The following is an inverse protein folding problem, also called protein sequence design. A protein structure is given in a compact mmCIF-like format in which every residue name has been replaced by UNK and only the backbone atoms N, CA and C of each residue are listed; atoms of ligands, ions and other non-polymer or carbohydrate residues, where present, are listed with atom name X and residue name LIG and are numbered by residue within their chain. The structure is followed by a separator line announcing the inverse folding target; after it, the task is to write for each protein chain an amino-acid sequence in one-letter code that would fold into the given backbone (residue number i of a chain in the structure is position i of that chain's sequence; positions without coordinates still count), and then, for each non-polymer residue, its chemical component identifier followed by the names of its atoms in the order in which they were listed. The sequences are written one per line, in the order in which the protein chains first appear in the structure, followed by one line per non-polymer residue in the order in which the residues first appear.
data_IF_773867020798
#
_entry.id   IF_773867020798
#
_cell.length_a   1.000
_cell.length_b   1.000
_cell.length_c   1.000
_cell.angle_alpha   90.00
_cell.angle_beta   90.00
_cell.angle_gamma   90.00
#
_symmetry.space_group_name_H-M   'P 1'
#
loop_
_entity.id
_entity.type
_entity.pdbx_description
1 polymer ?
#
# COMPACT_ATOMS: atom_id res chain seq x y z
N UNK A 1 6.37 -0.97 -4.15
CA UNK A 1 5.58 -2.32 -4.14
C UNK A 1 6.25 -2.95 -4.52
N UNK A 2 6.07 -4.88 -4.28
CA UNK A 2 6.62 -6.10 -5.48
C UNK A 2 5.43 -6.70 -4.73
N UNK A 3 5.36 -7.86 -5.74
CA UNK A 3 4.50 -9.01 -5.49
C UNK A 3 5.25 -10.58 -5.35
N UNK A 4 4.45 -11.05 -3.76
CA UNK A 4 4.83 -12.66 -4.32
C UNK A 4 4.78 -13.42 -5.56
N UNK A 5 5.87 -14.96 -5.94
CA UNK A 5 5.71 -15.21 -6.76
C UNK A 5 4.61 -15.89 -6.98
N UNK A 6 3.99 -15.79 -6.15
CA UNK A 6 2.10 -16.85 -6.30
C UNK A 6 1.23 -15.80 -6.81
N UNK A 7 1.45 -14.31 -6.60
CA UNK A 7 0.05 -13.25 -6.88
C UNK A 7 -0.48 -13.19 -6.05
N UNK A 8 -0.39 -13.49 -4.29
CA UNK A 8 -0.92 -13.56 -3.00
C UNK A 8 -1.26 -12.49 -2.50
N UNK A 9 -0.10 -11.64 -2.33
CA UNK A 9 0.77 -10.88 -1.27
C UNK A 9 1.03 -9.65 -2.10
N UNK A 10 1.26 -8.55 -1.82
CA UNK A 10 1.96 -7.17 -1.87
C UNK A 10 2.47 -7.12 -1.08
N UNK A 11 4.19 -6.83 -0.71
CA UNK A 11 5.28 -6.50 0.23
C UNK A 11 5.03 -4.68 0.02
N UNK A 12 4.32 -4.22 0.88
CA UNK A 12 4.87 -2.64 0.74
C UNK A 12 5.35 -1.98 1.84
N UNK A 13 6.33 -1.05 1.36
CA UNK A 13 7.03 0.01 2.05
C UNK A 13 6.94 1.56 2.58
N UNK A 14 6.79 2.04 3.55
CA UNK A 14 6.56 3.25 3.67
C UNK A 14 7.53 4.07 4.37
N UNK A 15 7.83 5.36 4.09
CA UNK A 15 8.77 5.81 4.76
C UNK A 15 8.47 6.83 5.64
N UNK A 16 9.12 6.67 6.54
CA UNK A 16 8.85 7.42 7.64
C UNK A 16 9.50 8.41 8.19
N UNK A 17 8.94 9.78 8.83
CA UNK A 17 9.94 11.04 8.52
C UNK A 17 10.88 10.91 10.31
N UNK A 18 12.05 10.50 10.46
CA UNK A 18 12.07 10.89 11.55
C UNK A 18 12.42 8.92 12.23
N UNK A 19 12.26 8.21 11.64
CA UNK A 19 12.21 6.55 11.81
C UNK A 19 12.76 6.24 10.60
N UNK A 20 12.90 4.31 11.26
CA UNK A 20 13.18 3.24 9.71
C UNK A 20 11.73 3.58 8.86
N UNK A 21 11.66 3.24 7.50
CA UNK A 21 11.02 2.83 6.80
C UNK A 21 10.22 1.65 7.38
N UNK A 22 9.07 1.38 7.32
CA UNK A 22 8.55 0.33 7.68
C UNK A 22 7.62 -1.08 6.23
N UNK A 23 7.51 -2.09 6.54
CA UNK A 23 7.29 -2.94 5.39
C UNK A 23 6.27 -3.97 5.67
N UNK A 24 5.24 -3.67 5.40
CA UNK A 24 3.83 -4.98 5.68
C UNK A 24 3.40 -5.87 4.78
N UNK A 25 3.17 -6.45 4.64
CA UNK A 25 2.86 -7.56 3.61
C UNK A 25 1.08 -7.61 3.32
N UNK A 26 0.63 -6.94 2.42
CA UNK A 26 -1.01 -6.75 1.80
C UNK A 26 -1.66 -7.68 0.85
N UNK A 27 -2.82 -8.27 1.03
CA UNK A 27 -3.13 -9.36 1.18
C UNK A 27 -3.68 -8.65 -0.57
N UNK A 28 -3.75 -9.53 -1.72
CA UNK A 28 -4.02 -9.02 -2.58
C UNK A 28 -6.07 -8.69 -2.77
N UNK A 29 -6.89 -9.41 -2.17
CA UNK A 29 -8.16 -8.61 -1.47
C UNK A 29 -8.52 -7.08 -1.22
N UNK A 30 -7.05 -6.82 -0.46
CA UNK A 30 -7.03 -5.67 0.23
C UNK A 30 -6.44 -4.76 -0.76
N UNK A 31 -5.83 -5.34 -2.01
CA UNK A 31 -5.57 -4.29 -2.80
C UNK A 31 -6.71 -4.00 -3.90
N UNK A 32 -6.86 -5.17 -4.21
CA UNK A 32 -8.23 -4.67 -4.95
C UNK A 32 -9.47 -3.97 -4.46
N UNK A 33 -9.61 -4.40 -3.05
CA UNK A 33 -10.64 -3.18 -2.64
C UNK A 33 -10.37 -1.34 -2.43
N UNK A 34 -8.97 -1.32 -2.39
CA UNK A 34 -8.52 -0.48 -2.62
C UNK A 34 -8.59 0.66 -3.59
N UNK A 35 -8.12 -0.29 -4.98
CA UNK A 35 -8.37 0.32 -6.60
C UNK A 35 -10.05 0.48 -6.40
N UNK A 36 -10.63 -0.41 -6.03
CA UNK A 36 -12.11 0.05 -6.55
C UNK A 36 -12.65 1.23 -5.90
N UNK A 37 -12.04 1.12 -4.33
CA UNK A 37 -12.54 2.90 -3.69
C UNK A 37 -11.80 3.71 -3.16
N UNK A 38 -10.10 3.90 -4.01
CA UNK A 38 -9.49 5.18 -3.52
C UNK A 38 -9.91 6.08 -4.84
N UNK A 39 -9.70 7.18 -4.74
CA UNK A 39 -10.13 8.24 -5.03
C UNK A 39 -9.58 8.38 -6.36
N UNK A 40 -9.71 8.57 -7.60
CA UNK A 40 -8.55 8.88 -9.11
C UNK A 40 -8.31 9.93 -8.83
N UNK A 41 -6.84 10.38 -9.33
CA UNK A 41 -6.26 11.80 -9.16
C UNK A 41 -7.36 12.69 -10.44
N UNK A 42 -7.59 13.75 -10.21
CA UNK A 42 -8.43 14.72 -11.29
C UNK A 42 -7.88 16.10 -11.41
N UNK A 43 -6.62 16.46 -10.54
CA UNK A 43 -5.94 17.51 -10.78
C UNK A 43 -4.69 17.26 -11.76
N UNK A 44 -4.50 18.11 -12.63
CA UNK A 44 -3.49 17.77 -13.52
C UNK A 44 -2.39 18.32 -13.28
N UNK A 45 -2.55 19.12 -12.43
CA UNK A 45 -1.17 19.93 -11.98
C UNK A 45 -0.81 19.40 -10.86
N UNK A 46 -1.21 17.88 -10.13
CA UNK A 46 -0.65 17.47 -8.84
C UNK A 46 0.67 17.30 -9.08
N UNK A 47 1.65 17.85 -8.36
CA UNK A 47 3.18 17.25 -8.27
C UNK A 47 3.19 15.62 -7.97
N UNK A 48 4.28 15.24 -8.45
CA UNK A 48 4.32 14.11 -7.78
C UNK A 48 5.00 14.16 -6.52
N UNK A 49 4.79 13.06 -5.79
CA UNK A 49 5.68 12.79 -4.28
C UNK A 49 7.01 12.74 -4.71
N UNK A 50 8.33 12.89 -3.42
CA UNK A 50 9.45 12.43 -3.25
C UNK A 50 9.19 10.73 -4.24
N UNK A 51 10.58 10.31 -4.44
CA UNK A 51 11.12 8.74 -5.23
C UNK A 51 10.62 8.37 -3.80
N UNK A 52 10.00 6.55 -4.05
CA UNK A 52 9.49 5.85 -3.63
C UNK A 52 10.87 5.07 -2.50
N UNK A 53 10.75 4.29 -1.06
CA UNK A 53 11.82 3.95 -1.13
C UNK A 53 11.89 2.55 -1.71
N UNK A 54 13.06 1.90 -2.24
CA UNK A 54 13.57 0.74 -2.79
C UNK A 54 13.13 -0.62 -2.37
N UNK A 55 12.17 -1.26 -2.53
CA UNK A 55 12.30 -2.91 -2.02
C UNK A 55 13.14 -3.38 -2.43
N UNK A 56 14.25 -3.65 -0.94
CA UNK A 56 15.46 -4.65 -1.64
C UNK A 56 14.76 -6.50 -1.19
N UNK A 57 15.92 -7.18 -1.89
CA UNK A 57 16.01 -8.47 -1.36
C UNK A 57 15.58 -8.68 0.70
N UNK A 58 16.27 -7.70 1.32
CA UNK A 58 16.14 -8.00 2.68
C UNK A 58 15.03 -7.38 3.30
N UNK A 59 14.24 -6.55 2.72
CA UNK A 59 12.98 -6.57 2.77
C UNK A 59 12.10 -7.79 2.69
N UNK A 60 12.31 -8.22 1.73
CA UNK A 60 11.01 -9.88 1.47
C UNK A 60 11.49 -11.10 2.46
N UNK A 61 13.48 -10.83 2.52
CA UNK A 61 13.80 -11.89 3.78
C UNK A 61 13.17 -11.83 4.93
N UNK A 62 13.12 -10.63 5.18
CA UNK A 62 12.47 -10.04 6.67
C UNK A 62 11.49 -10.93 7.28
N UNK A 63 11.60 -11.64 8.44
CA UNK A 63 10.61 -12.63 8.68
C UNK A 63 9.33 -11.95 10.20
N UNK A 64 9.82 -10.69 10.51
CA UNK A 64 9.75 -10.15 10.98
C UNK A 64 8.03 -8.78 10.16
N UNK A 65 7.87 -9.56 9.24
CA UNK A 65 7.26 -7.91 8.29
C UNK A 65 5.94 -8.54 8.56
N UNK A 66 4.76 -7.85 9.10
CA UNK A 66 3.35 -7.91 9.55
C UNK A 66 2.61 -8.10 8.40
N UNK A 67 1.70 -8.96 8.47
CA UNK A 67 0.75 -9.13 7.49
C UNK A 67 -0.81 -7.89 7.85
N UNK A 68 -1.28 -7.54 6.83
CA UNK A 68 -2.68 -6.65 6.88
C UNK A 68 -3.42 -7.74 6.77
N UNK A 69 -4.39 -7.72 7.75
CA UNK A 69 -5.27 -8.30 7.86
C UNK A 69 -6.99 -7.63 7.20
N UNK A 70 -6.61 -6.23 7.78
CA UNK A 70 -7.92 -5.28 7.09
C UNK A 70 -7.12 -3.95 7.25
N UNK A 71 -7.77 -2.89 6.34
CA UNK A 71 -7.70 -1.48 5.98
C UNK A 71 -9.12 -0.67 6.53
N UNK A 72 -8.89 0.32 6.98
CA UNK A 72 -9.99 1.48 7.33
C UNK A 72 -9.38 3.22 7.09
N UNK A 73 -10.04 3.27 5.96
CA UNK A 73 -9.74 4.32 5.31
C UNK A 73 -10.35 5.13 5.57
N UNK A 74 -10.14 6.62 6.27
CA UNK A 74 -10.68 7.71 6.21
C UNK A 74 -10.17 9.18 5.54
N UNK A 75 -11.42 9.43 4.54
CA UNK A 75 -10.84 10.65 4.17
C UNK A 75 -10.76 11.76 4.96
N UNK A 76 -9.60 12.93 4.49
CA UNK A 76 -9.18 13.97 5.20
C UNK A 76 -9.08 15.12 4.18
N UNK A 77 -9.39 16.51 4.65
CA UNK A 77 -9.22 17.29 3.71
C UNK A 77 -7.73 17.76 2.96
N UNK A 78 -7.66 16.94 1.55
CA UNK A 78 -6.17 16.54 1.08
C UNK A 78 -5.49 15.36 0.85
N UNK A 79 -5.61 14.26 2.14
CA UNK A 79 -5.20 13.58 2.47
C UNK A 79 -6.28 12.46 2.96
N UNK A 80 -5.41 10.82 3.20
CA UNK A 80 -5.90 10.08 3.17
C UNK A 80 -5.69 9.56 4.26
N UNK A 81 -6.08 9.11 5.43
CA UNK A 81 -5.53 8.55 6.88
C UNK A 81 -6.09 7.16 6.34
N UNK A 82 -5.18 5.78 6.11
CA UNK A 82 -5.05 4.44 6.42
C UNK A 82 -4.38 3.98 7.47
N UNK A 83 -5.60 2.95 8.31
CA UNK A 83 -4.97 2.63 9.68
C UNK A 83 -5.16 1.07 9.42
N UNK A 84 -4.22 0.26 8.71
CA UNK A 84 -4.05 -0.84 8.53
C UNK A 84 -3.84 -2.14 9.80
N UNK A 85 -4.28 -2.58 10.39
CA UNK A 85 -4.47 -4.10 11.29
C UNK A 85 -3.48 -5.15 10.65
N UNK A 86 -2.39 -5.16 11.86
CA UNK A 86 -1.59 -6.34 11.67
C UNK A 86 -1.62 -7.34 12.51
N UNK A 87 -1.82 -8.82 11.65
CA UNK A 87 -1.37 -10.21 12.56
C UNK A 87 -0.59 -10.30 13.37
N UNK A 88 0.67 -9.70 13.94
CA UNK A 88 1.61 -9.71 14.36
C UNK A 88 2.09 -8.10 15.49
N UNK A 89 1.92 -7.45 15.16
CA UNK A 89 2.88 -6.01 15.69
C UNK A 89 1.04 -5.29 15.89
N UNK A 90 1.50 -4.08 16.35
CA UNK A 90 0.35 -3.20 16.62
C UNK A 90 0.00 -2.54 15.43
N UNK A 91 -1.25 -2.02 14.94
CA UNK A 91 -1.31 -1.23 13.66
C UNK A 91 -0.93 -0.57 13.08
N UNK A 92 -0.73 -0.40 11.44
CA UNK A 92 0.18 0.96 11.36
C UNK A 92 -1.02 1.76 10.57
N UNK A 93 -1.09 2.81 10.88
CA UNK A 93 -1.37 3.93 10.79
C UNK A 93 -0.73 5.25 9.58
N UNK A 94 -1.13 5.17 8.43
CA UNK A 94 -0.65 6.19 7.56
C UNK A 94 -1.38 7.33 7.24
N UNK A 95 -0.61 8.35 6.78
CA UNK A 95 -1.51 9.68 6.41
C UNK A 95 -0.84 10.21 5.18
N UNK A 96 -1.56 9.59 4.01
CA UNK A 96 -1.36 10.28 2.61
C UNK A 96 -1.63 11.19 1.98
N UNK A 97 -0.78 12.13 1.28
CA UNK A 97 -1.82 13.50 0.83
C UNK A 97 -2.08 12.99 -0.83
N UNK A 98 -2.70 13.43 -1.73
CA UNK A 98 -2.93 13.03 -2.92
C UNK A 98 -2.37 12.76 -3.46
N UNK A 99 -1.15 12.76 -3.93
CA UNK A 99 0.24 12.35 -4.35
C UNK A 99 0.37 11.32 -4.42
N UNK A 100 0.52 10.90 -3.24
CA UNK A 100 1.12 8.97 -2.44
C UNK A 100 -0.17 8.92 -2.81
N UNK A 101 -1.21 9.13 -2.47
CA UNK A 101 -2.35 8.39 -2.62
C UNK A 101 -2.39 7.67 -4.26
N UNK A 102 -2.51 8.96 -5.56
CA UNK A 102 -2.08 8.33 -6.76
C UNK A 102 -0.95 7.53 -6.94
N UNK A 103 -0.05 7.95 -6.36
CA UNK A 103 1.46 6.89 -6.34
C UNK A 103 0.99 5.65 -6.06
N UNK A 104 0.33 5.36 -5.09
CA UNK A 104 -0.14 4.27 -4.37
C UNK A 104 -0.96 3.52 -5.47
N UNK A 105 -1.91 4.21 -5.68
CA UNK A 105 -2.83 3.75 -6.81
C UNK A 105 -2.23 3.06 -8.43
N UNK A 106 -1.39 3.80 -8.91
CA UNK A 106 -0.80 3.19 -9.87
C UNK A 106 0.01 2.18 -10.12
N UNK A 107 0.79 2.04 -8.74
CA UNK A 107 1.19 1.34 -8.58
C UNK A 107 0.96 -0.34 -8.43
N UNK A 108 -0.29 0.08 -7.36
CA UNK A 108 -1.25 -1.15 -7.18
C UNK A 108 -1.57 -1.44 -8.30
N UNK A 109 -2.30 -0.80 -9.32
CA UNK A 109 -2.73 -0.88 -10.39
C UNK A 109 -2.01 -1.64 -11.71
N UNK A 110 -0.58 -1.29 -11.67
CA UNK A 110 0.20 -2.22 -12.16
C UNK A 110 0.71 -3.55 -11.98
N UNK A 111 0.32 -3.59 -11.05
CA UNK A 111 0.92 -5.17 -9.50
C UNK A 111 -0.53 -5.54 -9.86
N UNK A 112 -1.53 -5.09 -10.14
CA UNK A 112 -2.71 -5.64 -9.63
C UNK A 112 -2.96 -7.09 -10.64
N UNK A 113 -2.30 -6.57 -12.13
CA UNK A 113 -2.24 -7.67 -12.80
C UNK A 113 -1.85 -8.81 -12.79
N UNK A 114 -0.65 -9.12 -11.80
CA UNK A 114 0.32 -9.73 -11.28
C UNK A 114 -0.53 -10.88 -9.91
N UNK A 115 -1.51 -9.92 -9.66
CA UNK A 115 -2.46 -10.87 -8.12
C UNK A 115 -3.56 -11.43 -8.36
N UNK A 116 -3.77 -12.45 -7.70
CA UNK A 116 -4.76 -13.05 -8.00
C UNK A 116 -6.11 -12.74 -7.49
N UNK A 117 -7.20 -12.40 -8.17
CA UNK A 117 -8.72 -11.74 -7.73
C UNK A 117 -9.24 -13.06 -7.29
N UNK A 118 -9.39 -13.42 -6.19
CA UNK A 118 -10.15 -14.47 -5.98
C UNK A 118 -11.68 -13.74 -5.82
N UNK A 119 -12.44 -12.85 -6.19
CA UNK A 119 -13.55 -12.15 -6.00
C UNK A 119 -14.12 -11.51 -7.35
N UNK A 120 -13.33 -12.00 -8.37
CA UNK A 120 -13.71 -12.38 -9.70
C UNK A 120 -14.32 -13.02 -10.22
N UNK A 121 -15.90 -13.10 -9.87
CA UNK A 121 -16.81 -14.08 -10.53
C UNK A 121 -17.98 -12.75 -11.53
#
# INVERSE_FOLDING_TARGET
MSCDRVGNLLLVKFSNQGASDLCIYVPAFIVFWLLRHLPVNRDPQLQAPPAPPEITQQDWDNPYTPRAEYVKCKELKGAIRMSFALDSKEDLTVVLDRSNVELMRQVMAMYAKDLIDLDAE
#
